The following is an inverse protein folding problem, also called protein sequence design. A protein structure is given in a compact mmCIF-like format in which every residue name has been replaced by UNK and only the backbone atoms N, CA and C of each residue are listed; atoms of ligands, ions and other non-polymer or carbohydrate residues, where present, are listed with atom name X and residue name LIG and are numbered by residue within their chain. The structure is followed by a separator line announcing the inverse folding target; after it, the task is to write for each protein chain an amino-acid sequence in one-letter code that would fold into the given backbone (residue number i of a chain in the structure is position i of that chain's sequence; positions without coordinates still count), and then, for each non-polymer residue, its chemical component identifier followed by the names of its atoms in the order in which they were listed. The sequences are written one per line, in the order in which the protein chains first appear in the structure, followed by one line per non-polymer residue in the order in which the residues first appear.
data_IF_635145603790
#
_entry.id   IF_635145603790
#
_cell.length_a   1.000
_cell.length_b   1.000
_cell.length_c   1.000
_cell.angle_alpha   90.00
_cell.angle_beta   90.00
_cell.angle_gamma   90.00
#
_symmetry.space_group_name_H-M   'P 1'
#
loop_
_entity.id
_entity.type
_entity.pdbx_description
1 polymer ?
#
# COMPACT_ATOMS: atom_id res chain seq x y z
N UNK A 1 -11.29 -10.70 -4.92
CA UNK A 1 -11.16 -9.60 -5.25
C UNK A 1 -10.26 -9.99 -6.60
N UNK A 2 -10.29 -9.08 -7.64
CA UNK A 2 -9.37 -8.63 -9.17
C UNK A 2 -8.09 -8.54 -8.60
N UNK A 3 -7.41 -8.61 -9.61
CA UNK A 3 -5.58 -8.28 -9.11
C UNK A 3 -5.54 -8.05 -10.95
N UNK A 4 -4.98 -7.17 -10.80
CA UNK A 4 -5.06 -6.75 -12.68
C UNK A 4 -4.11 -5.29 -12.87
N UNK A 5 -3.49 -5.35 -14.04
CA UNK A 5 -2.63 -3.85 -14.83
C UNK A 5 -3.26 -3.25 -15.55
N UNK A 6 -3.39 -2.23 -15.30
CA UNK A 6 -4.03 -0.65 -16.03
C UNK A 6 -2.56 0.06 -17.11
N UNK A 7 -3.54 0.38 -18.31
CA UNK A 7 -2.44 1.49 -19.24
C UNK A 7 -3.70 2.54 -19.53
N UNK A 8 -3.74 3.57 -19.77
CA UNK A 8 -4.05 4.51 -20.40
C UNK A 8 -3.70 4.59 -21.82
N UNK A 9 -4.26 4.28 -22.38
CA UNK A 9 -4.20 4.52 -24.40
C UNK A 9 -5.40 5.94 -24.59
N UNK A 10 -5.13 6.06 -25.80
CA UNK A 10 -5.80 7.13 -26.75
C UNK A 10 -6.73 6.40 -27.78
N UNK A 11 -7.98 6.49 -28.04
CA UNK A 11 -8.98 6.07 -29.19
C UNK A 11 -8.45 5.37 -30.18
N UNK A 12 -8.34 4.47 -30.60
CA UNK A 12 -8.89 3.89 -32.01
C UNK A 12 -9.49 2.07 -31.61
N UNK A 13 -10.28 2.27 -32.92
CA UNK A 13 -11.06 0.75 -32.31
C UNK A 13 -10.75 -0.46 -32.83
N UNK A 14 -10.80 -1.49 -31.58
CA UNK A 14 -10.65 -3.15 -31.75
C UNK A 14 -11.28 -3.22 -30.48
N UNK A 15 -12.44 -4.12 -30.99
CA UNK A 15 -13.12 -5.25 -30.26
C UNK A 15 -11.94 -5.79 -29.27
N UNK A 16 -12.75 -5.96 -28.34
CA UNK A 16 -11.62 -6.40 -26.62
C UNK A 16 -13.01 -7.59 -26.57
N UNK A 17 -12.70 -8.39 -25.15
CA UNK A 17 -13.87 -9.41 -25.11
C UNK A 17 -14.38 -8.60 -24.15
N UNK A 18 -15.48 -8.86 -24.46
CA UNK A 18 -16.73 -8.84 -23.36
C UNK A 18 -16.88 -8.91 -22.34
N UNK A 19 -17.04 -8.17 -20.75
CA UNK A 19 -17.05 -8.92 -19.65
C UNK A 19 -18.07 -10.59 -19.40
N UNK A 20 -18.83 -10.50 -20.16
CA UNK A 20 -19.52 -12.33 -20.91
C UNK A 20 -18.16 -13.09 -21.04
N UNK A 21 -17.39 -12.65 -21.84
CA UNK A 21 -16.18 -14.08 -21.97
C UNK A 21 -15.64 -14.45 -20.74
N UNK A 22 -14.91 -13.40 -20.16
CA UNK A 22 -14.63 -13.44 -18.52
C UNK A 22 -15.47 -14.06 -17.64
N UNK A 23 -16.55 -13.92 -17.97
CA UNK A 23 -17.75 -14.73 -17.24
C UNK A 23 -17.72 -16.07 -17.57
N UNK A 24 -17.82 -16.62 -18.61
CA UNK A 24 -17.94 -17.52 -19.18
C UNK A 24 -16.71 -18.95 -19.11
N UNK A 25 -15.63 -18.26 -18.67
CA UNK A 25 -14.40 -18.94 -18.54
C UNK A 25 -14.11 -19.32 -17.35
N UNK A 26 -15.15 -18.98 -16.13
CA UNK A 26 -14.86 -19.12 -14.64
C UNK A 26 -15.52 -19.96 -13.71
N UNK A 27 -15.01 -20.87 -13.01
CA UNK A 27 -15.70 -21.89 -12.74
C UNK A 27 -16.92 -21.26 -11.84
N UNK A 28 -17.81 -22.22 -11.64
CA UNK A 28 -19.03 -22.30 -11.34
C UNK A 28 -19.38 -21.38 -10.37
N UNK A 29 -18.90 -21.98 -9.21
CA UNK A 29 -18.48 -21.16 -8.03
C UNK A 29 -18.23 -19.38 -7.81
N UNK A 30 -17.18 -18.95 -9.33
CA UNK A 30 -17.09 -17.81 -9.09
C UNK A 30 -17.80 -16.86 -10.23
N UNK A 31 -18.94 -17.58 -11.00
CA UNK A 31 -19.75 -16.81 -11.51
C UNK A 31 -20.55 -16.57 -10.50
N UNK A 32 -20.89 -17.19 -9.59
CA UNK A 32 -22.24 -16.47 -8.24
C UNK A 32 -21.78 -15.22 -7.83
N UNK A 33 -20.31 -14.87 -7.60
CA UNK A 33 -19.40 -13.84 -7.09
C UNK A 33 -19.32 -12.96 -8.14
N UNK A 34 -19.75 -13.04 -9.36
CA UNK A 34 -20.03 -11.99 -10.33
C UNK A 34 -21.13 -11.70 -10.28
N UNK A 35 -22.08 -11.96 -10.40
CA UNK A 35 -23.30 -11.67 -9.92
C UNK A 35 -23.70 -11.07 -9.12
N UNK A 36 -23.35 -10.97 -8.06
CA UNK A 36 -23.05 -10.12 -6.90
C UNK A 36 -22.83 -8.71 -6.97
N UNK A 37 -22.07 -8.18 -7.82
CA UNK A 37 -22.07 -6.52 -8.46
C UNK A 37 -20.56 -6.54 -7.18
N UNK A 38 -19.72 -7.35 -6.89
CA UNK A 38 -18.21 -7.13 -6.15
C UNK A 38 -17.34 -7.32 -7.42
N UNK A 39 -17.51 -5.97 -8.19
CA UNK A 39 -16.51 -5.38 -8.95
C UNK A 39 -16.04 -4.05 -9.47
N UNK A 40 -15.87 -3.45 -10.13
CA UNK A 40 -15.33 -2.62 -10.58
C UNK A 40 -16.72 -2.02 -10.91
N UNK A 41 -17.11 -0.42 -10.40
CA UNK A 41 -18.27 -0.26 -11.31
C UNK A 41 -18.58 0.33 -12.63
N UNK A 42 -19.71 0.00 -13.11
CA UNK A 42 -19.45 -0.10 -14.64
C UNK A 42 -19.01 1.20 -15.74
N UNK A 43 -19.31 2.34 -15.13
CA UNK A 43 -18.69 3.24 -16.12
C UNK A 43 -17.74 4.41 -15.98
N UNK A 44 -16.44 3.72 -16.20
CA UNK A 44 -15.23 4.25 -16.02
C UNK A 44 -14.03 4.39 -17.26
N UNK A 45 -12.99 5.70 -17.55
CA UNK A 45 -12.02 5.73 -18.28
C UNK A 45 -11.09 4.74 -18.26
N UNK A 46 -11.37 3.46 -17.73
CA UNK A 46 -10.72 2.55 -17.10
C UNK A 46 -10.88 1.14 -17.51
N UNK A 47 -9.91 -0.05 -18.45
CA UNK A 47 -10.32 -1.19 -18.80
C UNK A 47 -9.61 -2.18 -18.12
N UNK A 48 -9.96 -2.90 -17.45
CA UNK A 48 -9.11 -4.14 -17.20
C UNK A 48 -8.34 -5.39 -17.95
N UNK A 49 -6.87 -4.68 -18.24
CA UNK A 49 -6.00 -5.40 -19.71
C UNK A 49 -6.24 -6.82 -18.90
N UNK A 50 -5.63 -7.33 -17.90
CA UNK A 50 -5.34 -8.82 -17.30
C UNK A 50 -5.53 -8.77 -15.82
N UNK A 51 -6.29 -10.17 -15.70
CA UNK A 51 -7.08 -10.70 -13.98
C UNK A 51 -6.76 -11.78 -13.78
N UNK A 52 -6.76 -11.59 -12.34
CA UNK A 52 -6.49 -12.90 -11.54
C UNK A 52 -7.43 -12.85 -10.31
N UNK A 53 -8.27 -14.28 -9.98
CA UNK A 53 -8.94 -14.59 -8.84
C UNK A 53 -8.60 -14.85 -7.87
N UNK A 54 -8.69 -14.21 -7.11
CA UNK A 54 -8.50 -14.89 -5.86
C UNK A 54 -9.86 -15.37 -5.15
N UNK A 55 -9.43 -16.12 -4.50
CA UNK A 55 -10.62 -17.00 -3.13
C UNK A 55 -10.23 -16.29 -2.03
N UNK A 56 -9.10 -15.31 -1.52
CA UNK A 56 -9.11 -14.80 -0.16
C UNK A 56 -8.91 -13.40 -0.78
N UNK A 57 -9.21 -12.39 0.52
CA UNK A 57 -8.91 -10.80 0.29
C UNK A 57 -7.57 -10.83 0.08
N UNK A 58 -7.45 -9.95 -0.78
CA UNK A 58 -5.55 -9.51 -1.47
C UNK A 58 -5.66 -7.93 -0.59
N UNK A 59 -5.04 -7.34 0.87
CA UNK A 59 -4.43 -6.27 0.80
C UNK A 59 -3.35 -5.62 0.89
N UNK A 60 -2.39 -6.10 0.04
CA UNK A 60 -1.43 -5.82 -0.48
C UNK A 60 -1.17 -6.35 -1.71
N UNK A 61 -0.36 -6.18 -1.96
CA UNK A 61 0.07 -6.49 -3.31
C UNK A 61 1.45 -5.81 -3.79
N UNK A 62 2.46 -7.00 -4.70
CA UNK A 62 3.89 -6.50 -4.55
C UNK A 62 4.00 -6.83 -5.94
N UNK A 63 4.44 -6.43 -6.95
CA UNK A 63 5.78 -6.66 -7.94
C UNK A 63 6.89 -7.31 -7.31
N UNK A 64 6.91 -8.02 -7.84
CA UNK A 64 8.93 -8.97 -7.65
C UNK A 64 10.03 -8.40 -8.71
N UNK A 65 10.51 -7.50 -8.45
CA UNK A 65 11.38 -6.55 -9.38
C UNK A 65 12.02 -7.79 -10.32
N UNK A 66 11.92 -7.32 -11.63
CA UNK A 66 13.18 -8.09 -12.28
C UNK A 66 12.68 -9.59 -12.86
N UNK A 67 11.48 -10.02 -12.70
CA UNK A 67 10.88 -10.71 -12.85
C UNK A 67 9.33 -10.29 -13.35
N UNK A 68 8.54 -11.71 -13.79
CA UNK A 68 7.23 -11.57 -13.95
C UNK A 68 5.94 -11.86 -12.91
N UNK A 69 6.51 -12.12 -12.04
CA UNK A 69 6.13 -12.04 -10.88
C UNK A 69 5.12 -11.48 -9.74
N UNK A 70 4.07 -11.56 -9.00
CA UNK A 70 3.45 -10.64 -8.11
C UNK A 70 3.40 -11.23 -6.70
N UNK A 71 3.40 -11.11 -5.74
CA UNK A 71 3.22 -11.50 -4.02
C UNK A 71 1.79 -10.51 -3.70
N UNK A 72 0.92 -11.25 -2.91
CA UNK A 72 -0.32 -11.00 -2.02
C UNK A 72 -0.14 -11.37 -0.94
N UNK A 73 -0.61 -10.66 -0.24
CA UNK A 73 -1.12 -11.01 1.15
C UNK A 73 -2.33 -9.91 2.10
N UNK A 74 -2.76 -10.86 2.73
CA UNK A 74 -4.34 -10.63 3.31
C UNK A 74 -4.55 -11.58 4.52
N UNK A 75 -5.89 -11.78 5.30
CA UNK A 75 -6.46 -12.52 5.57
C UNK A 75 -6.95 -13.51 5.22
N UNK A 76 -7.03 -14.74 6.18
CA UNK A 76 -6.98 -15.27 7.14
C UNK A 76 -6.12 -15.81 7.58
N UNK A 77 -4.77 -15.23 7.54
CA UNK A 77 -3.77 -15.75 7.72
C UNK A 77 -2.14 -15.13 7.21
N UNK A 78 -0.92 -15.57 7.69
CA UNK A 78 0.14 -15.06 6.93
C UNK A 78 0.69 -14.93 5.89
N UNK A 79 0.02 -16.23 5.23
CA UNK A 79 0.43 -16.95 4.25
C UNK A 79 0.70 -16.07 3.24
N UNK A 80 1.74 -16.11 1.88
CA UNK A 80 1.49 -15.09 0.45
C UNK A 80 1.22 -16.27 -0.41
N UNK A 81 0.62 -15.52 -1.67
CA UNK A 81 -0.21 -16.42 -2.70
C UNK A 81 1.58 -15.24 -3.64
N UNK A 82 1.66 -16.15 -4.62
CA UNK A 82 2.48 -16.30 -5.50
C UNK A 82 2.06 -16.21 -7.05
N UNK A 83 2.00 -14.98 -7.69
CA UNK A 83 1.15 -14.90 -9.36
C UNK A 83 2.12 -14.63 -10.06
N UNK A 84 1.99 -15.27 -11.25
CA UNK A 84 2.52 -15.66 -12.73
C UNK A 84 1.60 -14.43 -13.57
N UNK A 85 1.96 -12.87 -13.51
CA UNK A 85 1.83 -12.28 -14.97
C UNK A 85 2.40 -12.90 -16.14
N UNK A 86 1.47 -13.57 -16.53
CA UNK A 86 1.38 -14.16 -18.23
C UNK A 86 2.13 -12.76 -19.35
N UNK A 87 3.00 -13.74 -20.26
CA UNK A 87 3.19 -13.43 -21.62
C UNK A 87 2.27 -12.77 -22.11
N UNK A 88 2.38 -11.58 -23.07
CA UNK A 88 1.87 -10.72 -23.86
C UNK A 88 0.21 -11.65 -24.83
N UNK A 89 0.09 -12.75 -24.70
CA UNK A 89 -0.92 -13.65 -25.35
C UNK A 89 -2.02 -13.93 -23.93
N UNK A 90 -1.87 -13.89 -22.96
CA UNK A 90 -3.11 -13.93 -21.91
C UNK A 90 -3.16 -12.87 -20.96
N UNK A 91 -4.41 -12.16 -20.90
CA UNK A 91 -5.08 -11.84 -19.78
C UNK A 91 -4.95 -12.38 -18.39
N UNK A 92 -4.53 -13.07 -18.47
CA UNK A 92 -4.67 -14.07 -17.48
C UNK A 92 -3.66 -13.94 -16.06
N UNK A 93 -3.61 -13.52 -14.95
CA UNK A 93 -3.24 -13.72 -13.32
C UNK A 93 -3.28 -14.81 -13.06
N UNK A 94 -2.17 -15.54 -13.09
CA UNK A 94 -2.59 -17.13 -12.17
C UNK A 94 -1.84 -17.47 -11.03
N UNK A 95 -2.17 -18.11 -9.97
CA UNK A 95 -1.80 -18.60 -9.16
C UNK A 95 -0.70 -19.23 -9.35
N UNK A 96 0.55 -19.85 -9.42
CA UNK A 96 1.77 -20.30 -9.39
C UNK A 96 1.93 -21.05 -7.65
N UNK A 97 1.94 -20.31 -6.31
CA UNK A 97 2.50 -21.08 -5.35
C UNK A 97 2.48 -20.43 -4.02
N UNK A 98 2.10 -20.98 -3.13
CA UNK A 98 2.00 -20.00 -2.10
C UNK A 98 3.59 -20.15 -0.85
N UNK A 99 3.74 -19.45 -0.32
CA UNK A 99 4.36 -19.03 0.75
C UNK A 99 4.11 -19.74 2.36
N UNK A 100 3.63 -20.80 2.31
CA UNK A 100 3.40 -20.74 3.86
C UNK A 100 4.36 -20.31 4.71
N UNK A 101 3.50 -19.67 5.94
CA UNK A 101 4.49 -19.22 7.18
C UNK A 101 3.77 -20.12 8.42
N UNK A 102 4.42 -20.75 9.37
CA UNK A 102 4.33 -21.28 10.42
C UNK A 102 3.35 -21.12 11.38
N UNK A 103 2.70 -19.59 11.28
CA UNK A 103 1.30 -19.26 12.08
C UNK A 103 0.21 -19.26 11.40
N UNK A 104 -0.62 -20.15 12.84
CA UNK A 104 -1.93 -20.83 12.28
C UNK A 104 -3.19 -19.84 12.18
N UNK A 105 -4.14 -19.99 11.60
CA UNK A 105 -5.75 -19.07 11.35
C UNK A 105 -5.94 -18.11 12.56
N UNK A 106 -6.23 -16.70 12.24
CA UNK A 106 -6.71 -15.85 12.70
C UNK A 106 -5.67 -15.38 13.58
N UNK A 107 -4.16 -15.38 13.38
CA UNK A 107 -3.10 -14.09 13.08
C UNK A 107 -3.19 -12.80 12.11
N UNK A 108 -2.74 -12.10 12.72
CA UNK A 108 -2.10 -11.29 11.62
C UNK A 108 -1.85 -11.47 10.26
N UNK A 109 -2.47 -10.56 9.50
CA UNK A 109 -1.54 -11.49 7.64
C UNK A 109 -0.10 -10.71 7.86
N UNK A 110 0.18 -10.63 6.93
CA UNK A 110 1.58 -10.85 6.95
C UNK A 110 2.23 -8.87 5.83
N UNK A 111 2.60 -8.32 6.23
CA UNK A 111 3.22 -7.08 5.67
C UNK A 111 4.00 -7.85 4.62
N UNK A 112 4.02 -7.49 3.43
CA UNK A 112 5.23 -7.53 2.74
C UNK A 112 5.70 -6.20 2.16
N UNK A 113 7.58 -6.95 1.47
CA UNK A 113 8.13 -5.94 0.51
C UNK A 113 8.70 -6.44 -0.25
N UNK A 114 8.97 -6.00 -1.33
CA UNK A 114 9.99 -6.43 -2.05
C UNK A 114 11.24 -5.27 -2.75
N UNK A 115 12.55 -5.85 -3.09
CA UNK A 115 13.43 -5.59 -3.39
C UNK A 115 14.35 -5.80 -4.85
N UNK A 116 14.78 -4.65 -5.70
CA UNK A 116 15.72 -5.44 -6.18
C UNK A 116 16.87 -5.69 -6.02
N UNK A 117 17.26 -7.54 -5.71
CA UNK A 117 18.26 -7.85 -5.52
C UNK A 117 18.92 -8.58 -6.39
N UNK A 118 20.30 -9.48 -6.70
CA UNK A 118 20.51 -10.44 -7.45
C UNK A 118 19.28 -12.08 -7.76
N UNK A 119 18.56 -11.87 -6.61
CA UNK A 119 17.62 -12.84 -6.45
C UNK A 119 16.38 -12.38 -6.44
N UNK A 120 14.99 -12.89 -6.70
CA UNK A 120 13.74 -12.40 -6.17
C UNK A 120 13.39 -12.70 -5.41
N UNK A 121 13.44 -11.85 -4.49
CA UNK A 121 12.86 -12.00 -2.37
C UNK A 121 12.01 -11.10 -1.99
N UNK A 122 11.38 -11.72 -1.28
CA UNK A 122 10.60 -11.24 -0.76
C UNK A 122 10.76 -11.39 1.16
N UNK A 123 10.45 -9.68 1.48
CA UNK A 123 10.33 -9.81 2.90
C UNK A 123 9.29 -9.87 3.62
N UNK A 124 8.52 -10.47 4.66
CA UNK A 124 7.36 -10.42 4.73
C UNK A 124 7.22 -10.98 6.18
N UNK A 125 6.23 -10.50 7.15
CA UNK A 125 6.09 -11.08 8.55
C UNK A 125 4.63 -10.27 8.93
N UNK A 126 3.96 -11.41 9.91
CA UNK A 126 3.23 -10.21 10.38
C UNK A 126 3.15 -9.78 12.08
N UNK A 127 4.15 -10.10 12.34
CA UNK A 127 4.96 -10.10 13.98
C UNK A 127 6.50 -9.61 13.86
N UNK A 128 6.79 -8.96 14.96
CA UNK A 128 8.34 -8.71 14.80
C UNK A 128 9.05 -9.96 14.62
N UNK A 129 8.81 -10.67 15.73
CA UNK A 129 9.53 -12.03 15.86
C UNK A 129 8.81 -13.10 14.47
N UNK A 130 8.29 -12.47 13.37
CA UNK A 130 8.22 -13.63 12.52
C UNK A 130 8.53 -13.16 11.22
N UNK A 131 9.40 -12.17 11.05
CA UNK A 131 10.07 -11.22 9.64
C UNK A 131 11.03 -12.30 9.35
N UNK A 132 10.99 -12.36 8.34
CA UNK A 132 11.91 -13.39 7.30
C UNK A 132 11.84 -12.76 5.61
N UNK A 133 12.96 -13.14 5.51
CA UNK A 133 13.47 -13.47 3.94
C UNK A 133 13.06 -14.72 3.49
N UNK A 134 12.06 -14.70 1.96
CA UNK A 134 11.94 -16.13 0.75
C UNK A 134 12.62 -15.52 -0.32
N UNK A 135 13.31 -16.41 -0.85
CA UNK A 135 13.25 -16.23 -2.05
C UNK A 135 12.27 -16.97 -3.24
N UNK A 136 11.19 -16.09 -3.92
CA UNK A 136 10.25 -16.53 -4.22
C UNK A 136 9.87 -17.31 -5.41
N UNK A 137 10.85 -17.76 -5.83
CA UNK A 137 10.74 -19.16 -6.77
C UNK A 137 11.03 -20.19 -6.13
N UNK A 138 11.91 -20.71 -5.18
CA UNK A 138 12.60 -21.98 -4.54
C UNK A 138 11.50 -22.13 -3.23
N UNK A 139 11.06 -20.73 -2.97
CA UNK A 139 10.17 -20.41 -1.68
C UNK A 139 11.14 -21.07 -0.33
N UNK A 140 12.30 -21.04 -0.74
CA UNK A 140 13.45 -20.89 0.33
C UNK A 140 13.62 -19.95 1.25
N UNK A 141 13.42 -20.19 2.53
CA UNK A 141 13.69 -19.28 3.74
C UNK A 141 15.46 -18.59 3.88
N UNK A 142 15.57 -17.39 3.23
CA UNK A 142 17.00 -17.00 3.15
C UNK A 142 17.00 -16.33 4.66
N UNK A 143 16.38 -15.90 5.10
CA UNK A 143 16.97 -15.17 6.80
C UNK A 143 15.49 -15.30 7.35
N UNK A 144 15.63 -15.93 8.74
CA UNK A 144 14.55 -15.79 9.58
C UNK A 144 15.21 -14.26 10.54
N UNK A 145 14.32 -13.38 10.99
CA UNK A 145 15.07 -12.33 12.41
C UNK A 145 14.63 -13.44 13.80
N UNK A 146 15.88 -13.48 14.13
CA UNK A 146 15.50 -14.33 15.52
C UNK A 146 15.65 -13.49 17.00
N UNK A 147 14.34 -12.38 17.10
CA UNK A 147 13.79 -11.55 17.78
C UNK A 147 14.11 -12.66 18.66
N UNK A 148 14.37 -12.84 20.02
CA UNK A 148 13.92 -13.27 21.44
C UNK A 148 13.35 -12.10 21.60
N UNK A 149 11.90 -11.97 22.17
CA UNK A 149 11.46 -10.94 23.31
C UNK A 149 11.03 -11.51 24.15
N UNK A 150 12.37 -11.47 25.44
CA UNK A 150 11.92 -11.57 26.96
C UNK A 150 11.25 -10.64 27.78
N UNK A 151 9.93 -10.84 28.00
CA UNK A 151 8.88 -10.44 28.57
C UNK A 151 8.21 -9.52 27.94
N UNK A 152 7.23 -9.55 27.73
CA UNK A 152 5.95 -8.96 27.34
C UNK A 152 5.78 -7.57 27.87
N UNK A 153 5.98 -6.79 27.16
CA UNK A 153 5.60 -5.34 27.04
C UNK A 153 4.57 -5.04 25.51
N UNK A 154 3.75 -4.87 25.71
CA UNK A 154 2.92 -4.46 24.21
C UNK A 154 3.19 -3.48 24.07
N UNK A 155 4.36 -3.32 23.25
CA UNK A 155 4.69 -2.01 22.35
C UNK A 155 4.26 -2.66 21.22
N UNK A 156 3.81 -1.80 20.71
CA UNK A 156 3.82 -1.99 18.46
C UNK A 156 4.74 -0.89 18.20
N UNK A 157 6.04 -1.78 18.33
CA UNK A 157 7.25 -1.08 17.85
C UNK A 157 7.09 -1.89 16.28
N UNK A 158 6.68 -0.84 15.61
CA UNK A 158 7.05 -1.14 13.89
C UNK A 158 8.27 -1.07 14.23
N UNK A 159 9.20 -1.57 13.18
CA UNK A 159 10.58 -1.73 12.90
C UNK A 159 10.92 -1.54 11.48
N UNK A 160 12.02 -0.85 11.25
CA UNK A 160 12.32 -0.82 9.57
C UNK A 160 13.47 -1.24 9.51
N UNK A 161 13.89 -2.59 8.59
CA UNK A 161 14.39 -3.07 7.92
C UNK A 161 14.99 -2.66 7.13
N UNK A 162 16.52 -2.26 7.38
CA UNK A 162 17.60 -1.31 6.23
C UNK A 162 18.61 -2.38 5.26
N UNK A 163 18.46 -3.00 4.38
CA UNK A 163 19.69 -3.67 4.01
C UNK A 163 20.69 -3.71 4.03
N UNK A 164 21.32 -2.34 3.64
CA UNK A 164 22.49 -1.79 3.98
C UNK A 164 23.32 -2.02 5.24
N UNK A 165 22.17 -1.80 6.72
CA UNK A 165 22.83 -1.53 7.84
C UNK A 165 22.34 -2.86 8.70
N UNK A 166 21.96 -3.91 8.01
CA UNK A 166 21.73 -5.32 8.66
C UNK A 166 21.05 -5.13 10.03
N UNK A 167 20.28 -3.87 10.09
CA UNK A 167 19.72 -3.61 11.21
C UNK A 167 18.27 -3.18 11.60
N UNK A 168 17.37 -3.84 12.23
CA UNK A 168 15.91 -3.25 12.74
C UNK A 168 16.37 -2.10 13.10
N UNK A 169 15.76 -1.01 13.15
CA UNK A 169 15.87 0.24 13.99
C UNK A 169 14.43 0.47 14.41
N UNK A 170 14.30 0.55 15.84
CA UNK A 170 13.49 1.50 16.18
C UNK A 170 12.63 2.31 16.13
N UNK A 171 10.68 2.84 15.76
CA UNK A 171 10.36 3.89 15.72
C UNK A 171 9.80 4.72 16.58
N UNK A 172 9.41 5.94 17.14
CA UNK A 172 9.29 6.22 18.07
C UNK A 172 8.24 5.83 19.01
N UNK A 173 8.49 5.73 20.11
CA UNK A 173 7.26 5.30 21.11
C UNK A 173 6.01 5.65 20.73
N UNK A 174 5.19 4.82 19.74
CA UNK A 174 3.40 4.97 19.89
C UNK A 174 3.12 5.31 21.11
N UNK A 175 1.99 6.49 21.14
CA UNK A 175 0.91 6.25 21.94
C UNK A 175 0.46 5.07 22.03
N UNK A 176 0.19 4.13 23.52
CA UNK A 176 -0.25 3.06 23.90
C UNK A 176 -1.69 2.84 23.00
N UNK A 177 -1.31 1.89 22.28
CA UNK A 177 -2.70 1.52 21.33
C UNK A 177 -3.03 1.51 19.63
N UNK A 178 -2.18 2.81 19.59
CA UNK A 178 -1.88 3.37 17.95
C UNK A 178 -1.45 2.10 17.12
N UNK A 179 -2.02 2.24 15.79
CA UNK A 179 -1.63 1.51 15.12
C UNK A 179 -0.64 2.53 14.11
N UNK A 180 0.14 1.66 13.52
CA UNK A 180 1.41 2.36 12.47
C UNK A 180 1.54 2.03 11.37
N UNK A 181 1.90 2.72 10.27
CA UNK A 181 2.23 2.47 9.01
C UNK A 181 3.19 3.42 8.60
N UNK A 182 4.18 3.28 7.43
CA UNK A 182 5.11 3.40 7.05
C UNK A 182 5.86 3.38 6.03
N UNK A 183 6.54 4.91 5.77
CA UNK A 183 6.88 5.41 3.87
C UNK A 183 8.46 5.17 3.87
N UNK A 184 9.17 4.94 3.05
CA UNK A 184 10.09 5.25 2.76
C UNK A 184 10.33 6.03 1.92
N UNK A 185 11.23 7.43 1.77
CA UNK A 185 11.12 8.17 1.02
C UNK A 185 12.97 8.05 0.16
N UNK A 186 12.87 8.78 -1.23
CA UNK A 186 14.48 9.20 -1.33
C UNK A 186 14.95 10.18 -1.03
N UNK A 187 15.80 10.25 -0.55
CA UNK A 187 16.36 11.78 -0.28
C UNK A 187 16.65 12.71 -1.00
N UNK A 188 17.53 13.73 -1.61
CA UNK A 188 17.76 14.61 -2.28
C UNK A 188 18.83 13.96 -2.86
N UNK A 189 18.44 14.61 -4.30
CA UNK A 189 20.01 14.03 -5.24
C UNK A 189 21.11 14.69 -4.41
N UNK A 190 21.81 13.35 -4.19
CA UNK A 190 23.28 13.51 -3.73
C UNK A 190 23.12 12.90 -2.49
N UNK A 191 22.04 12.94 -1.24
CA UNK A 191 22.18 12.72 -0.02
C UNK A 191 21.76 11.86 -0.10
N UNK A 192 22.97 10.75 0.82
CA UNK A 192 22.95 9.42 1.31
C UNK A 192 21.38 9.32 2.46
N UNK A 193 20.65 10.38 2.72
CA UNK A 193 19.89 10.46 3.57
C UNK A 193 18.77 9.35 3.15
N UNK A 194 17.50 8.56 3.83
CA UNK A 194 16.13 7.84 3.45
C UNK A 194 15.76 8.12 4.44
N UNK A 195 15.02 9.43 3.94
CA UNK A 195 13.69 10.11 5.16
C UNK A 195 12.86 8.88 5.37
N UNK A 196 11.91 8.57 6.19
CA UNK A 196 10.95 7.45 6.67
C UNK A 196 9.86 8.31 7.54
N UNK A 197 8.78 8.16 6.94
CA UNK A 197 7.35 9.25 7.51
C UNK A 197 6.63 7.40 7.97
N UNK A 198 6.62 7.97 9.36
CA UNK A 198 6.17 7.16 10.02
C UNK A 198 4.85 7.76 10.59
N UNK A 199 3.52 7.10 10.05
CA UNK A 199 2.37 7.85 10.46
C UNK A 199 1.39 6.65 11.41
N UNK A 200 0.97 7.09 12.36
CA UNK A 200 -0.14 6.52 13.97
C UNK A 200 -1.59 6.62 13.11
N UNK A 201 -2.69 5.82 13.66
CA UNK A 201 -3.89 6.11 13.14
C UNK A 201 -4.73 6.71 14.29
N UNK A 202 -3.66 7.71 14.93
CA UNK A 202 -3.90 8.87 15.72
C UNK A 202 -4.13 10.12 14.71
N UNK A 203 -3.56 9.89 13.55
CA UNK A 203 -2.58 11.01 12.31
C UNK A 203 -1.74 11.66 12.90
N UNK A 204 -0.49 11.04 14.08
CA UNK A 204 0.86 11.50 14.34
C UNK A 204 1.35 10.86 13.10
N UNK A 205 2.14 12.07 12.39
CA UNK A 205 3.41 12.27 11.57
C UNK A 205 4.83 12.03 12.00
N UNK A 206 5.32 11.44 11.98
CA UNK A 206 6.89 11.23 12.58
C UNK A 206 8.15 11.54 11.24
N UNK A 207 8.69 12.34 10.95
CA UNK A 207 9.81 11.95 10.33
C UNK A 207 11.28 11.71 10.76
N UNK A 208 11.72 10.51 9.92
CA UNK A 208 12.68 10.13 11.00
C UNK A 208 13.93 9.58 9.50
N UNK A 209 15.34 10.10 9.78
CA UNK A 209 16.32 9.00 8.91
C UNK A 209 16.66 7.85 9.37
N UNK A 210 16.75 6.74 8.10
CA UNK A 210 17.19 5.26 8.08
C UNK A 210 18.52 5.33 9.47
N UNK A 211 19.21 5.49 9.05
CA UNK A 211 20.50 5.79 9.77
C UNK A 211 20.26 6.38 10.91
N UNK A 212 19.73 7.54 11.27
CA UNK A 212 19.48 7.97 12.44
C UNK A 212 18.06 8.06 13.31
N UNK A 213 17.56 7.05 13.36
CA UNK A 213 15.97 6.74 14.08
C UNK A 213 16.09 7.11 15.74
N UNK A 214 17.19 7.39 16.43
CA UNK A 214 16.91 7.72 17.55
C UNK A 214 16.30 8.95 17.71
N UNK A 215 16.34 10.18 16.54
CA UNK A 215 15.85 11.68 16.56
C UNK A 215 15.44 11.43 15.03
N UNK A 216 14.33 12.14 15.76
CA UNK A 216 12.97 13.27 15.00
C UNK A 216 13.42 14.10 14.20
N UNK A 217 13.39 13.64 12.56
CA UNK A 217 13.66 15.23 11.91
C UNK A 217 12.98 15.86 11.88
N UNK A 218 11.19 15.64 11.71
CA UNK A 218 10.44 16.70 12.09
C UNK A 218 9.32 15.62 12.36
N UNK A 219 8.16 16.28 12.58
CA UNK A 219 7.25 16.00 13.86
C UNK A 219 5.52 16.83 13.49
N UNK A 220 4.52 16.12 13.12
CA UNK A 220 3.35 17.03 12.33
C UNK A 220 2.04 16.04 13.19
N UNK A 221 0.58 17.01 13.61
CA UNK A 221 -0.16 15.92 13.32
C UNK A 221 -1.13 16.79 12.76
N UNK A 222 -1.38 15.39 11.57
CA UNK A 222 -1.99 15.71 10.17
C UNK A 222 -4.05 15.99 10.62
N UNK A 223 -4.58 16.67 10.05
CA UNK A 223 -5.66 17.09 10.07
C UNK A 223 -6.51 15.41 9.15
N UNK A 224 -6.63 14.91 10.00
CA UNK A 224 -7.10 13.93 9.16
C UNK A 224 -8.36 13.26 10.47
N UNK A 225 -9.71 12.95 9.93
CA UNK A 225 -11.04 12.30 10.60
C UNK A 225 -10.51 11.26 11.74
N UNK A 226 -10.99 11.00 12.95
CA UNK A 226 -10.78 9.54 13.15
C UNK A 226 -11.05 8.93 12.75
N UNK A 227 -9.88 7.30 12.76
CA UNK A 227 -10.61 6.38 11.87
C UNK A 227 -12.23 5.73 12.15
N UNK A 228 -12.95 5.24 11.51
CA UNK A 228 -14.32 4.95 12.26
C UNK A 228 -14.39 3.65 11.88
N UNK A 229 -13.53 2.57 11.74
CA UNK A 229 -13.75 1.26 11.68
C UNK A 229 -12.11 0.78 11.00
N UNK A 230 -11.34 0.07 11.56
CA UNK A 230 -10.56 -0.68 11.02
C UNK A 230 -8.91 -0.03 10.50
N UNK A 231 -8.01 -0.02 11.17
CA UNK A 231 -6.98 0.61 10.78
C UNK A 231 -5.72 -0.07 9.88
N UNK A 232 -6.16 -1.07 9.67
CA UNK A 232 -5.44 -2.13 8.05
C UNK A 232 -5.06 -1.31 6.90
N UNK A 233 -5.40 -0.50 6.62
CA UNK A 233 -5.39 0.21 5.53
C UNK A 233 -4.78 1.75 5.62
N UNK A 234 -4.25 1.99 6.58
CA UNK A 234 -3.15 3.25 6.85
C UNK A 234 -2.62 3.19 5.68
N UNK A 235 -1.86 4.13 5.33
CA UNK A 235 -1.35 4.08 4.17
C UNK A 235 -0.57 5.54 4.03
N UNK A 236 0.75 5.42 3.97
CA UNK A 236 1.71 6.66 3.54
C UNK A 236 2.33 6.53 2.62
N UNK A 237 2.86 7.02 1.46
CA UNK A 237 3.96 7.37 0.71
C UNK A 237 4.42 8.81 -0.12
N UNK A 238 5.55 8.64 -0.23
CA UNK A 238 6.29 10.22 -0.78
C UNK A 238 5.67 9.50 -2.13
N UNK A 239 6.02 10.94 -2.67
CA UNK A 239 6.19 11.41 -3.84
C UNK A 239 7.42 11.40 -4.84
N UNK A 240 7.56 10.33 -5.72
CA UNK A 240 8.22 9.55 -6.57
C UNK A 240 9.52 10.90 -6.64
N UNK A 241 8.76 12.05 -7.02
CA UNK A 241 9.52 13.25 -8.34
C UNK A 241 9.47 14.48 -7.08
N UNK A 242 8.23 14.48 -6.23
CA UNK A 242 8.13 16.00 -5.17
C UNK A 242 8.83 15.99 -4.08
N UNK A 243 10.28 16.54 -3.82
CA UNK A 243 10.56 16.62 -2.73
C UNK A 243 10.08 17.08 -1.68
N UNK A 244 10.13 16.29 -0.32
CA UNK A 244 9.63 16.31 0.55
C UNK A 244 7.71 16.49 0.86
N UNK A 245 7.11 16.02 -0.54
CA UNK A 245 6.15 15.79 -0.30
C UNK A 245 5.45 14.22 -0.19
N UNK A 246 4.36 14.13 -0.04
CA UNK A 246 4.14 12.85 0.71
C UNK A 246 2.54 12.70 0.92
N UNK A 247 1.69 11.57 0.49
CA UNK A 247 0.14 11.56 0.77
C UNK A 247 -0.01 10.33 1.92
N UNK A 248 -0.93 10.75 2.41
CA UNK A 248 -1.58 9.59 3.64
C UNK A 248 -3.02 9.89 3.15
N UNK A 249 -3.82 8.53 3.41
CA UNK A 249 -4.68 7.82 3.70
C UNK A 249 -5.12 6.79 4.54
N UNK A 250 -6.71 6.27 4.64
CA UNK A 250 -6.83 5.06 4.90
C UNK A 250 -7.67 5.40 6.60
N UNK A 251 -8.33 6.58 7.08
CA UNK A 251 -8.49 7.22 7.77
C UNK A 251 -10.55 7.26 7.07
N UNK A 252 -11.01 7.42 6.26
CA UNK A 252 -11.67 8.16 5.64
C UNK A 252 -11.72 8.02 3.92
N UNK A 253 -12.83 8.28 3.50
CA UNK A 253 -12.86 8.81 1.66
C UNK A 253 -11.76 9.74 1.45
N UNK A 254 -10.98 10.17 1.84
CA UNK A 254 -10.17 11.06 1.27
C UNK A 254 -8.53 10.74 1.03
N UNK A 255 -7.47 11.81 0.41
CA UNK A 255 -5.93 11.42 0.83
C UNK A 255 -5.77 12.54 0.65
N UNK A 256 -4.68 12.82 1.59
CA UNK A 256 -4.26 14.01 1.82
C UNK A 256 -2.70 14.00 1.14
N UNK A 257 -2.62 15.48 0.75
CA UNK A 257 -1.09 15.63 0.45
C UNK A 257 -0.28 16.64 1.16
N UNK A 258 0.36 16.34 1.87
CA UNK A 258 1.19 17.36 2.53
C UNK A 258 2.78 17.62 1.85
N UNK A 259 3.17 19.16 2.51
CA UNK A 259 4.56 19.07 2.07
C UNK A 259 5.53 19.45 3.40
N UNK A 260 6.47 18.49 3.86
CA UNK A 260 7.04 18.19 5.04
C UNK A 260 8.15 19.18 5.07
N UNK A 261 8.42 20.20 3.83
CA UNK A 261 9.22 20.54 3.94
C UNK A 261 9.53 22.00 4.76
N UNK A 262 8.38 22.31 5.39
CA UNK A 262 8.07 23.91 6.52
C UNK A 262 7.39 22.94 8.17
N UNK A 263 8.00 21.44 8.11
CA UNK A 263 7.85 20.92 9.45
C UNK A 263 9.21 21.20 10.45
N UNK A 264 8.86 21.10 11.60
CA UNK A 264 9.59 20.97 12.66
C UNK A 264 9.68 19.89 13.75
N UNK A 265 10.07 19.92 14.53
CA UNK A 265 10.48 19.17 15.65
C UNK A 265 9.00 19.49 16.53
N UNK A 266 8.43 20.83 16.49
CA UNK A 266 7.40 20.90 17.82
C UNK A 266 5.84 20.18 17.69
N UNK A 267 5.72 19.51 16.37
CA UNK A 267 4.97 18.27 16.49
C UNK A 267 3.31 19.18 16.01
N UNK A 268 3.45 20.33 15.64
CA UNK A 268 2.42 21.25 15.25
C UNK A 268 1.53 20.79 14.09
N UNK A 269 0.04 21.56 14.24
CA UNK A 269 -0.68 20.65 13.41
C UNK A 269 -0.68 21.22 11.63
N UNK A 270 -0.03 20.91 10.99
CA UNK A 270 -0.10 20.75 9.62
C UNK A 270 -1.23 20.58 8.64
N UNK A 271 -1.22 21.70 8.13
CA UNK A 271 -2.35 21.35 7.05
C UNK A 271 -1.97 20.94 5.97
N UNK A 272 -2.70 20.37 4.57
CA UNK A 272 -2.57 19.78 3.65
C UNK A 272 -2.55 20.40 2.54
N UNK A 273 -1.53 20.40 1.79
CA UNK A 273 -1.64 21.51 0.54
C UNK A 273 -2.66 20.84 -0.38
N UNK A 274 -3.17 20.03 -0.35
CA UNK A 274 -4.31 19.56 -0.88
C UNK A 274 -5.05 18.40 -0.17
N UNK A 275 -6.42 18.14 -0.85
CA UNK A 275 -7.41 16.93 -0.31
C UNK A 275 -8.09 16.46 -0.96
N UNK A 276 -7.94 15.32 -1.49
CA UNK A 276 -8.88 14.37 -2.92
C UNK A 276 -9.16 14.27 -1.46
N UNK A 277 -11.31 14.37 -2.29
CA UNK A 277 -12.85 14.41 -1.51
C UNK A 277 -13.43 12.96 -2.55
N UNK A 278 -12.48 12.81 -3.41
CA UNK A 278 -13.46 11.88 -4.32
C UNK A 278 -14.27 11.05 -4.33
N UNK A 279 -14.15 9.67 -3.33
CA UNK A 279 -14.53 9.03 -2.60
C UNK A 279 -15.26 9.32 -1.66
N UNK A 280 -15.44 10.43 -0.88
CA UNK A 280 -16.28 10.79 0.00
C UNK A 280 -17.51 11.48 -0.61
N UNK A 281 -17.65 11.95 -1.67
CA UNK A 281 -18.95 12.62 -2.53
C UNK A 281 -19.05 11.59 -3.47
N UNK A 282 -20.29 10.13 -3.04
CA UNK A 282 -20.96 9.41 -4.11
C UNK A 282 -22.01 9.85 -4.29
N UNK A 283 -23.09 9.37 -4.88
CA UNK A 283 -24.57 9.52 -5.37
C UNK A 283 -25.12 8.30 -3.95
N UNK A 284 -25.68 8.60 -3.22
CA UNK A 284 -26.12 8.32 -1.88
C UNK A 284 -25.59 8.05 -0.75
N UNK A 285 -24.90 9.86 -0.71
CA UNK A 285 -24.00 9.42 0.46
C UNK A 285 -24.39 9.36 1.94
N UNK A 286 -24.23 8.31 2.03
CA UNK A 286 -24.72 7.51 3.58
C UNK A 286 -23.85 8.16 4.91
N UNK A 287 -24.19 7.98 5.89
CA UNK A 287 -23.53 8.48 7.29
C UNK A 287 -22.10 7.76 7.03
N UNK A 288 -21.71 7.04 6.30
CA UNK A 288 -20.42 6.63 6.41
C UNK A 288 -19.61 6.40 5.09
N UNK A 289 -18.53 7.26 4.39
CA UNK A 289 -17.99 7.80 3.57
C UNK A 289 -17.56 6.22 3.29
N UNK A 290 -17.09 5.84 2.16
CA UNK A 290 -16.15 4.72 1.72
C UNK A 290 -14.81 5.09 1.98
N UNK A 291 -14.25 3.81 2.82
CA UNK A 291 -12.97 3.86 2.78
C UNK A 291 -11.95 3.97 1.99
N UNK A 292 -10.99 4.50 1.89
CA UNK A 292 -10.04 4.58 0.76
C UNK A 292 -9.19 3.12 1.39
N UNK A 293 -8.61 2.57 0.68
CA UNK A 293 -8.21 1.24 0.90
C UNK A 293 -6.62 1.30 0.61
N UNK A 294 -6.43 1.99 -0.78
CA UNK A 294 -4.77 2.24 -1.23
C UNK A 294 -4.83 3.39 -1.85
N UNK A 295 -3.83 4.29 -2.15
CA UNK A 295 -3.05 4.89 -2.90
C UNK A 295 -1.80 4.58 -3.21
N UNK A 296 -1.41 5.27 -4.69
CA UNK A 296 -0.25 5.00 -5.38
C UNK A 296 -0.01 6.33 -6.26
N UNK A 297 1.33 6.51 -6.11
CA UNK A 297 1.42 8.12 -6.60
C UNK A 297 2.28 7.40 -8.49
N UNK A 298 1.75 8.19 -9.17
CA UNK A 298 2.34 7.89 -10.74
C UNK A 298 3.61 7.98 -10.78
N UNK A 299 4.41 6.77 -11.33
CA UNK A 299 6.07 7.12 -11.59
C UNK A 299 6.38 8.42 -12.29
N UNK A 300 5.47 8.57 -13.34
CA UNK A 300 6.07 9.64 -14.46
C UNK A 300 5.35 11.23 -14.69
N UNK A 301 4.35 10.98 -13.34
CA UNK A 301 3.89 12.56 -13.67
C UNK A 301 3.78 13.13 -11.90
N UNK A 302 4.03 13.93 -11.57
CA UNK A 302 4.57 14.24 -10.63
C UNK A 302 4.18 14.35 -9.32
N UNK A 303 2.81 14.89 -10.04
CA UNK A 303 1.52 15.37 -9.51
C UNK A 303 0.56 14.08 -9.45
N UNK A 304 0.34 13.27 -10.16
CA UNK A 304 -0.58 12.14 -10.51
C UNK A 304 -1.00 11.30 -9.52
N UNK A 305 -2.05 10.90 -8.76
CA UNK A 305 -2.31 9.91 -7.22
C UNK A 305 -3.41 8.92 -8.13
N UNK A 306 -3.30 8.04 -7.96
CA UNK A 306 -4.20 6.55 -8.26
C UNK A 306 -4.77 6.54 -6.52
N UNK A 307 -6.23 6.51 -6.01
CA UNK A 307 -6.21 5.55 -5.31
C UNK A 307 -7.61 4.61 -5.44
N UNK A 308 -7.97 3.60 -4.59
CA UNK A 308 -9.10 3.45 -4.62
C UNK A 308 -9.93 2.86 -3.28
N UNK A 309 -11.38 2.73 -3.12
CA UNK A 309 -11.69 2.62 -1.89
C UNK A 309 -12.73 1.40 -1.84
N UNK A 310 -13.37 1.26 -0.73
CA UNK A 310 -14.27 0.23 0.13
C UNK A 310 -15.19 -0.23 -1.15
N UNK A 311 -16.60 0.97 -1.65
CA UNK A 311 -16.81 0.61 -2.37
C UNK A 311 -16.31 0.16 -3.86
N UNK A 312 -15.30 -0.27 -4.05
CA UNK A 312 -14.28 -1.07 -5.63
C UNK A 312 -14.99 0.53 -6.26
N UNK A 313 -14.29 1.94 -5.87
CA UNK A 313 -13.99 3.29 -6.93
C UNK A 313 -12.67 2.78 -6.67
N UNK A 314 -12.61 3.24 -8.02
CA UNK A 314 -10.65 3.76 -7.89
C UNK A 314 -10.19 5.29 -8.93
N UNK A 315 -9.90 5.96 -8.33
CA UNK A 315 -9.74 7.43 -8.71
C UNK A 315 -8.65 7.76 -9.11
N UNK A 316 -8.50 8.32 -9.97
CA UNK A 316 -7.02 8.92 -11.18
C UNK A 316 -7.04 10.49 -11.15
N UNK A 317 -6.26 10.86 -10.70
CA UNK A 317 -6.16 12.33 -10.29
C UNK A 317 -4.88 12.94 -10.18
N UNK A 318 -5.18 14.33 -10.68
CA UNK A 318 -3.82 15.22 -10.81
C UNK A 318 -4.20 16.27 -9.93
N UNK A 319 -3.14 17.25 -9.05
CA UNK A 319 -4.02 17.93 -8.57
C UNK A 319 -2.48 18.99 -8.93
N UNK A 320 -3.22 20.40 -8.61
CA UNK A 320 -2.78 21.53 -9.06
C UNK A 320 -2.25 21.88 -8.01
N UNK A 321 -0.90 22.64 -7.74
CA UNK A 321 -0.79 23.31 -6.03
C UNK A 321 -1.28 24.98 -6.60
N UNK A 322 -2.20 25.19 -5.36
CA UNK A 322 -2.84 27.12 -5.35
C UNK A 322 -1.69 27.49 -5.23
N UNK A 323 -1.11 28.53 -6.92
CA UNK A 323 -0.58 29.56 -6.30
C UNK A 323 -1.01 30.55 -5.03
N UNK A 324 -0.09 30.60 -4.59
CA UNK A 324 -0.53 31.33 -3.08
C UNK A 324 -0.70 32.96 -3.70
N UNK A 325 -1.76 33.22 -3.27
CA UNK A 325 -2.36 34.69 -3.31
C UNK A 325 -0.78 35.50 -3.37
N UNK A 326 -0.32 36.11 -4.15
CA UNK A 326 0.27 36.93 -4.83
C UNK A 326 0.03 38.39 -3.76
N UNK A 327 0.15 38.46 -2.33
CA UNK A 327 -0.20 39.51 -1.59
C UNK A 327 0.71 40.41 -1.53
#
# INVERSE_FOLDING_TARGET
GAVGRWNGLPRAGGESPSLEGLKSRAEPALRDLVELGTGLCPERDFKVECGGFSNRPVYSLKHVPDTSLLVTSGPPDSSLQVWQVSAEDSDVIKSVSAISTENGTGQPWAKIATISARAPWVLHGSRLNSVQITEVESRKNVYMAGIQTKGADSASSTWILCRETSRAASVPSAPCGERWCMGVGRGPQGSDSQPVACLSSGGHLTLTDVRKTSESLASAKCRVPSPSSGTEFLCVSWAPALAGCLAVSGFDGTVHVYDTQSWDSSGGEAEPIFVHKGHAFGPGSSRNPPLVTAHTWHPQKPRTLLSAASDGSLHVWDWVQSCGKCG
#
